data_IF_737096034248
#
_entry.id   IF_737096034248
#
_cell.length_a   1.000
_cell.length_b   1.000
_cell.length_c   1.000
_cell.angle_alpha   90.00
_cell.angle_beta   90.00
_cell.angle_gamma   90.00
#
_symmetry.space_group_name_H-M   'P 1'
#
loop_
_entity.id
_entity.type
_entity.pdbx_description
1 polymer ?
#
# COMPACT_ATOMS: atom_id res chain seq x y z
N UNK A 1 48.73 51.93 -3.35
CA UNK A 1 48.30 51.31 -2.96
C UNK A 1 46.76 50.41 -3.53
N UNK A 2 47.36 49.34 -4.36
CA UNK A 2 46.38 48.83 -5.62
C UNK A 2 45.98 47.39 -5.04
N UNK A 3 44.75 47.14 -4.71
CA UNK A 3 44.11 46.23 -4.45
C UNK A 3 43.62 44.74 -5.14
N UNK A 4 44.38 43.97 -5.49
CA UNK A 4 43.87 43.06 -6.43
C UNK A 4 43.01 42.34 -6.09
N UNK A 5 41.61 42.32 -6.70
CA UNK A 5 40.60 40.95 -6.62
C UNK A 5 41.09 39.96 -6.99
N UNK A 6 41.41 39.02 -5.92
CA UNK A 6 41.05 38.10 -6.39
C UNK A 6 39.55 36.58 -6.78
N UNK A 7 40.06 36.47 -8.40
CA UNK A 7 38.76 35.86 -9.08
C UNK A 7 39.19 34.01 -8.20
N UNK A 8 37.98 34.14 -7.49
CA UNK A 8 37.81 32.63 -7.02
C UNK A 8 37.46 31.60 -8.17
N UNK A 9 38.85 30.59 -7.73
CA UNK A 9 38.67 29.82 -9.23
C UNK A 9 37.43 28.48 -9.23
N UNK A 10 37.02 28.31 -10.34
CA UNK A 10 35.69 27.50 -10.67
C UNK A 10 36.04 26.18 -10.29
N UNK A 11 35.37 25.56 -9.79
CA UNK A 11 35.34 24.23 -8.53
C UNK A 11 34.45 23.32 -9.72
N UNK A 12 35.54 22.55 -10.43
CA UNK A 12 35.03 21.53 -11.75
C UNK A 12 34.41 20.38 -10.67
N UNK A 13 34.79 20.14 -9.00
CA UNK A 13 33.79 19.18 -8.78
C UNK A 13 32.27 19.38 -8.50
N UNK A 14 32.08 20.68 -8.59
CA UNK A 14 30.60 20.65 -9.03
C UNK A 14 29.53 20.43 -10.15
N UNK A 15 30.43 20.59 -11.10
CA UNK A 15 29.83 20.07 -12.63
C UNK A 15 29.99 18.83 -12.67
N UNK A 16 31.04 17.62 -11.63
CA UNK A 16 30.89 16.09 -12.00
C UNK A 16 29.37 16.00 -11.14
N UNK A 17 29.13 16.39 -10.39
CA UNK A 17 28.07 16.11 -9.22
C UNK A 17 26.78 16.44 -9.96
N UNK A 18 26.49 17.48 -10.70
CA UNK A 18 25.74 17.98 -11.89
C UNK A 18 25.33 16.93 -13.15
N UNK A 19 26.59 16.26 -13.39
CA UNK A 19 26.62 15.65 -14.51
C UNK A 19 26.19 14.01 -14.05
N UNK A 20 26.58 14.08 -12.82
CA UNK A 20 26.32 12.16 -12.31
C UNK A 20 25.15 12.25 -11.93
N UNK A 21 24.32 13.60 -11.59
CA UNK A 21 22.92 13.60 -11.19
C UNK A 21 21.92 13.34 -12.26
N UNK A 22 22.41 14.15 -13.77
CA UNK A 22 21.81 14.16 -14.53
C UNK A 22 21.84 12.72 -15.27
N UNK A 23 22.89 12.23 -15.57
CA UNK A 23 23.00 10.68 -16.32
C UNK A 23 21.95 10.14 -15.41
N UNK A 24 22.49 10.35 -13.67
CA UNK A 24 20.90 9.61 -13.14
C UNK A 24 19.72 8.89 -13.78
N UNK A 25 19.31 10.74 -13.59
CA UNK A 25 17.92 10.82 -14.13
C UNK A 25 17.63 10.39 -15.58
N UNK A 26 18.66 10.45 -16.46
CA UNK A 26 18.46 9.91 -17.63
C UNK A 26 18.70 8.42 -18.19
N UNK A 27 19.37 7.79 -17.09
CA UNK A 27 19.47 6.25 -17.10
C UNK A 27 18.14 5.50 -16.60
N UNK A 28 17.68 6.11 -15.43
CA UNK A 28 16.47 5.51 -14.78
C UNK A 28 15.45 6.33 -15.64
N UNK A 29 15.19 7.36 -16.39
CA UNK A 29 14.24 7.59 -17.42
C UNK A 29 14.57 6.25 -18.06
N UNK A 30 15.40 5.81 -18.92
CA UNK A 30 15.59 4.93 -19.78
C UNK A 30 15.17 3.66 -19.79
N UNK A 31 15.29 3.40 -18.29
CA UNK A 31 14.56 1.83 -17.34
C UNK A 31 13.18 2.01 -17.45
N UNK A 32 12.43 3.25 -17.17
CA UNK A 32 11.21 3.32 -17.32
C UNK A 32 10.62 3.38 -18.39
N UNK A 33 11.43 3.59 -20.03
CA UNK A 33 10.47 3.54 -21.03
C UNK A 33 10.64 2.08 -21.39
N UNK A 34 12.12 1.79 -21.26
CA UNK A 34 11.87 0.14 -21.82
C UNK A 34 10.91 -0.89 -20.53
N UNK A 35 10.81 0.15 -19.28
CA UNK A 35 10.01 -1.17 -18.90
C UNK A 35 8.16 -0.99 -18.91
N UNK A 36 8.02 -0.06 -19.80
CA UNK A 36 6.86 0.37 -20.64
C UNK A 36 6.74 -0.55 -21.95
N UNK A 37 7.68 -0.23 -22.41
CA UNK A 37 8.07 -1.26 -23.87
C UNK A 37 7.42 -2.65 -23.73
N UNK A 38 8.35 -3.19 -22.57
CA UNK A 38 8.02 -4.35 -22.34
C UNK A 38 6.87 -4.75 -21.86
N UNK A 39 6.14 -4.03 -21.50
CA UNK A 39 4.76 -4.33 -20.38
C UNK A 39 3.42 -3.93 -21.71
N UNK A 40 4.04 -2.69 -22.87
CA UNK A 40 3.35 -3.38 -23.38
C UNK A 40 3.04 -4.05 -24.80
N UNK A 41 4.01 -4.75 -25.10
CA UNK A 41 4.40 -6.38 -25.68
C UNK A 41 3.40 -7.59 -24.74
N UNK A 42 2.94 -7.46 -23.34
CA UNK A 42 2.61 -8.44 -22.67
C UNK A 42 0.77 -7.92 -22.85
N UNK A 43 0.23 -6.65 -23.25
CA UNK A 43 -1.28 -6.40 -23.45
C UNK A 43 -2.03 -6.66 -24.74
N UNK A 44 -0.85 -6.44 -25.90
CA UNK A 44 -1.69 -7.24 -27.02
C UNK A 44 -1.60 -8.11 -27.47
N UNK A 45 -2.34 -9.47 -27.07
CA UNK A 45 -2.51 -10.56 -27.24
C UNK A 45 -4.09 -10.83 -27.88
N UNK A 46 -4.86 -10.37 -26.66
CA UNK A 46 -6.31 -10.88 -26.31
C UNK A 46 -7.35 -11.08 -27.56
N UNK A 47 -7.34 -10.10 -28.43
CA UNK A 47 -7.55 -9.53 -30.38
C UNK A 47 -7.16 -10.86 -31.40
N UNK A 48 -5.74 -10.98 -31.15
CA UNK A 48 -4.80 -11.95 -32.30
C UNK A 48 -5.33 -12.72 -31.80
N UNK A 49 -5.56 -13.17 -30.75
CA UNK A 49 -5.61 -14.78 -30.30
C UNK A 49 -7.14 -15.30 -30.32
N UNK A 50 -8.09 -14.64 -30.17
CA UNK A 50 -9.34 -15.04 -30.64
C UNK A 50 -9.85 -15.25 -32.02
N UNK A 51 -9.25 -14.22 -32.95
CA UNK A 51 -9.53 -14.34 -34.47
C UNK A 51 -8.95 -16.39 -34.96
N UNK A 52 -7.71 -15.99 -34.27
CA UNK A 52 -6.78 -17.57 -34.66
C UNK A 52 -7.38 -18.85 -33.82
N UNK A 53 -8.42 -18.38 -32.80
CA UNK A 53 -8.73 -19.91 -32.20
C UNK A 53 -10.03 -20.00 -33.66
N UNK A 54 -11.04 -19.04 -33.81
CA UNK A 54 -11.74 -19.01 -34.56
C UNK A 54 -11.50 -19.79 -35.88
N UNK A 55 -10.69 -19.31 -36.46
CA UNK A 55 -9.79 -19.89 -37.60
C UNK A 55 -9.77 -21.00 -37.67
N UNK A 56 -8.46 -21.31 -36.61
CA UNK A 56 -8.45 -23.41 -36.55
C UNK A 56 -9.86 -23.79 -36.62
N UNK A 57 -10.43 -23.48 -35.52
CA UNK A 57 -11.76 -24.01 -35.30
C UNK A 57 -12.50 -24.50 -36.55
N UNK A 58 -12.81 -23.73 -37.20
CA UNK A 58 -13.10 -23.43 -38.61
C UNK A 58 -12.22 -24.44 -39.37
N UNK A 59 -11.26 -24.70 -39.71
CA UNK A 59 -10.39 -25.15 -40.84
C UNK A 59 -10.48 -26.55 -40.24
N UNK A 60 -9.84 -26.81 -38.41
CA UNK A 60 -10.77 -28.17 -37.68
C UNK A 60 -12.07 -29.17 -38.40
N UNK A 61 -13.29 -27.94 -39.05
CA UNK A 61 -14.33 -28.68 -39.50
C UNK A 61 -14.30 -29.09 -40.69
N UNK A 62 -13.87 -28.06 -41.30
CA UNK A 62 -13.57 -28.12 -42.76
C UNK A 62 -13.23 -29.68 -43.07
N UNK A 63 -11.61 -29.76 -42.12
CA UNK A 63 -11.00 -30.89 -42.41
C UNK A 63 -11.86 -32.37 -42.00
N UNK A 64 -12.55 -32.02 -40.61
CA UNK A 64 -13.26 -33.26 -40.76
C UNK A 64 -14.53 -33.92 -41.79
N UNK A 65 -15.09 -32.82 -42.49
CA UNK A 65 -15.99 -32.79 -43.20
C UNK A 65 -15.41 -33.45 -44.43
N UNK A 66 -14.43 -32.89 -44.94
CA UNK A 66 -13.42 -33.45 -45.75
C UNK A 66 -13.40 -35.16 -45.76
N UNK A 67 -12.52 -35.28 -44.87
CA UNK A 67 -12.43 -36.57 -44.36
C UNK A 67 -13.57 -37.46 -44.59
N UNK A 68 -14.94 -37.20 -44.11
CA UNK A 68 -16.11 -37.37 -43.94
C UNK A 68 -16.63 -37.71 -45.64
N UNK A 69 -16.70 -36.70 -46.12
CA UNK A 69 -16.99 -36.87 -47.22
C UNK A 69 -16.14 -38.06 -48.46
N UNK A 70 -14.48 -37.98 -47.94
CA UNK A 70 -13.79 -38.77 -48.95
C UNK A 70 -14.23 -40.63 -49.05
N UNK A 71 -14.52 -40.52 -47.40
CA UNK A 71 -14.44 -42.11 -46.89
C UNK A 71 -16.25 -42.18 -47.54
N UNK A 72 -16.94 -41.14 -47.62
CA UNK A 72 -18.19 -41.84 -48.07
C UNK A 72 -18.28 -42.45 -49.54
N UNK A 73 -17.16 -41.89 -50.50
CA UNK A 73 -17.05 -41.73 -51.86
C UNK A 73 -16.56 -43.10 -51.95
N UNK A 74 -15.30 -43.12 -51.32
CA UNK A 74 -14.95 -44.68 -50.83
C UNK A 74 -15.79 -45.76 -51.35
N UNK A 75 -16.76 -45.52 -49.68
CA UNK A 75 -17.69 -46.75 -49.90
C UNK A 75 -18.96 -46.28 -50.62
N UNK A 76 -18.96 -45.93 -51.07
CA UNK A 76 -20.13 -45.51 -52.20
C UNK A 76 -20.05 -45.20 -53.35
N UNK A 77 -18.63 -45.98 -53.96
CA UNK A 77 -18.41 -45.98 -55.20
C UNK A 77 -19.00 -47.20 -55.84
N UNK A 78 -20.30 -46.47 -56.75
CA UNK A 78 -21.71 -47.06 -57.54
C UNK A 78 -20.54 -48.06 -58.11
N UNK A 79 -20.85 -49.16 -58.04
CA UNK A 79 -20.18 -50.12 -59.10
C UNK A 79 -20.53 -49.53 -61.06
N UNK A 80 -21.58 -49.26 -60.85
CA UNK A 80 -22.49 -48.98 -61.89
C UNK A 80 -21.26 -47.34 -62.98
N UNK A 81 -21.16 -46.79 -62.57
CA UNK A 81 -20.08 -45.67 -63.00
C UNK A 81 -18.51 -46.79 -63.78
N UNK A 82 -18.23 -47.15 -62.72
CA UNK A 82 -16.96 -47.84 -62.85
C UNK A 82 -16.68 -48.78 -63.71
N UNK A 83 -17.75 -49.14 -64.41
CA UNK A 83 -17.79 -50.22 -65.77
C UNK A 83 -17.34 -48.91 -67.22
N UNK A 84 -17.31 -48.08 -67.03
CA UNK A 84 -16.95 -46.80 -68.08
C UNK A 84 -15.40 -46.77 -67.75
N UNK A 85 -14.88 -46.77 -66.72
CA UNK A 85 -13.35 -46.28 -66.47
C UNK A 85 -12.44 -47.35 -66.84
N UNK A 86 -11.19 -47.16 -66.82
CA UNK A 86 -10.21 -48.35 -67.30
C UNK A 86 -9.65 -48.59 -65.48
N UNK A 87 -9.75 -49.73 -65.35
CA UNK A 87 -9.42 -50.62 -64.00
C UNK A 87 -8.06 -49.70 -63.84
N UNK A 88 -7.09 -49.33 -64.54
CA UNK A 88 -5.70 -48.67 -64.18
C UNK A 88 -6.53 -47.59 -63.94
N UNK A 89 -7.08 -46.75 -64.09
CA UNK A 89 -7.69 -45.27 -63.56
C UNK A 89 -7.86 -44.92 -62.36
N UNK A 90 -8.70 -46.43 -62.17
CA UNK A 90 -9.32 -46.53 -60.63
C UNK A 90 -8.32 -46.58 -59.41
N UNK A 91 -7.26 -47.88 -60.06
CA UNK A 91 -6.35 -47.88 -58.57
C UNK A 91 -5.59 -47.00 -58.81
N UNK A 92 -5.20 -46.14 -59.57
CA UNK A 92 -4.46 -44.85 -59.42
C UNK A 92 -5.46 -43.96 -58.59
N UNK A 93 -6.64 -43.77 -58.60
CA UNK A 93 -7.38 -42.76 -57.73
C UNK A 93 -7.70 -43.40 -56.49
N UNK A 94 -8.02 -44.65 -56.11
CA UNK A 94 -7.77 -45.10 -55.18
C UNK A 94 -6.60 -44.97 -54.39
N UNK A 95 -5.08 -45.36 -54.83
CA UNK A 95 -4.20 -45.42 -54.23
C UNK A 95 -3.74 -43.73 -53.51
N UNK A 96 -4.25 -42.33 -54.87
CA UNK A 96 -4.01 -41.30 -54.24
C UNK A 96 -5.24 -41.15 -52.86
N UNK A 97 -6.01 -41.63 -53.12
CA UNK A 97 -7.12 -41.25 -51.82
C UNK A 97 -6.32 -42.00 -50.41
N UNK A 98 -5.57 -43.52 -51.12
CA UNK A 98 -5.31 -43.98 -49.63
C UNK A 98 -3.88 -43.27 -48.96
N UNK A 99 -3.31 -42.66 -49.72
CA UNK A 99 -2.31 -42.00 -49.83
C UNK A 99 -2.69 -40.54 -48.79
N UNK A 100 -3.73 -39.97 -49.17
CA UNK A 100 -4.31 -38.62 -48.43
C UNK A 100 -4.99 -38.49 -47.36
N UNK A 101 -5.41 -39.93 -47.29
CA UNK A 101 -6.64 -40.18 -46.07
C UNK A 101 -6.00 -39.80 -43.93
N UNK A 102 -4.73 -41.17 -44.60
CA UNK A 102 -3.63 -40.62 -43.27
C UNK A 102 -2.92 -39.14 -43.49
N UNK A 103 -2.46 -38.72 -44.27
CA UNK A 103 -2.06 -37.32 -44.17
C UNK A 103 -3.21 -36.45 -43.19
N UNK A 104 -4.01 -36.18 -44.15
CA UNK A 104 -5.45 -35.55 -43.30
C UNK A 104 -6.08 -36.06 -42.28
N UNK A 105 -5.81 -37.02 -41.58
CA UNK A 105 -5.83 -37.50 -40.32
C UNK A 105 -4.75 -37.09 -39.21
N UNK A 106 -3.63 -37.30 -39.89
CA UNK A 106 -2.56 -36.40 -39.29
C UNK A 106 -2.42 -35.14 -39.07
N UNK A 107 -3.09 -34.03 -39.60
CA UNK A 107 -3.12 -32.80 -39.46
C UNK A 107 -4.14 -32.95 -38.73
N UNK A 108 -5.58 -33.15 -39.18
CA UNK A 108 -6.34 -33.09 -38.25
C UNK A 108 -5.94 -33.60 -36.37
N UNK A 109 -5.42 -35.05 -35.99
CA UNK A 109 -4.83 -34.92 -34.92
C UNK A 109 -3.68 -33.58 -34.14
N UNK A 110 -3.18 -33.07 -35.23
CA UNK A 110 -1.82 -31.99 -35.00
C UNK A 110 -2.78 -30.88 -34.87
N UNK A 111 -3.71 -30.05 -35.86
CA UNK A 111 -4.86 -29.21 -35.25
C UNK A 111 -5.35 -29.62 -34.15
N UNK A 112 -6.19 -30.61 -33.95
CA UNK A 112 -6.97 -31.13 -32.14
C UNK A 112 -6.22 -30.72 -31.24
N UNK A 113 -4.42 -31.47 -31.29
CA UNK A 113 -3.75 -30.78 -30.13
C UNK A 113 -3.56 -29.28 -30.05
N UNK A 114 -2.86 -28.69 -31.08
CA UNK A 114 -3.11 -27.17 -31.44
C UNK A 114 -4.04 -26.28 -30.22
N UNK A 115 -5.37 -26.87 -30.81
CA UNK A 115 -7.03 -26.33 -29.87
C UNK A 115 -6.68 -26.50 -28.76
N UNK A 116 -5.87 -27.71 -28.14
CA UNK A 116 -6.55 -27.86 -27.00
C UNK A 116 -5.46 -27.17 -25.93
N UNK A 117 -3.69 -26.77 -26.68
CA UNK A 117 -2.91 -26.27 -26.05
C UNK A 117 -3.50 -24.83 -26.38
N UNK A 118 -3.76 -24.22 -26.91
CA UNK A 118 -4.74 -22.61 -27.14
C UNK A 118 -5.12 -22.66 -25.72
N UNK A 119 -6.76 -23.65 -25.75
CA UNK A 119 -7.53 -23.77 -24.53
C UNK A 119 -6.93 -23.82 -23.48
N UNK A 120 -5.46 -24.20 -23.22
CA UNK A 120 -5.21 -24.17 -21.67
C UNK A 120 -4.07 -23.01 -21.44
N UNK A 121 -3.33 -22.65 -22.66
CA UNK A 121 -2.99 -20.99 -22.28
C UNK A 121 -3.94 -19.71 -22.02
N UNK A 122 -5.06 -20.09 -22.95
CA UNK A 122 -6.19 -18.73 -22.33
C UNK A 122 -6.57 -19.38 -21.15
N UNK A 123 -6.94 -20.12 -20.38
CA UNK A 123 -7.39 -20.43 -19.24
C UNK A 123 -6.25 -19.76 -18.13
N UNK A 124 -5.43 -20.45 -18.43
CA UNK A 124 -3.96 -19.87 -17.86
C UNK A 124 -3.81 -17.91 -17.17
N UNK A 125 -3.72 -17.86 -18.70
CA UNK A 125 -3.44 -16.81 -19.12
C UNK A 125 -5.26 -15.34 -18.09
N UNK A 126 -6.32 -16.24 -18.54
CA UNK A 126 -7.86 -15.75 -17.53
C UNK A 126 -7.22 -15.99 -16.08
N UNK A 127 -7.04 -17.13 -15.56
CA UNK A 127 -6.55 -17.51 -14.00
C UNK A 127 -5.37 -16.20 -13.79
N UNK A 128 -4.41 -16.03 -14.17
CA UNK A 128 -3.84 -15.01 -13.88
C UNK A 128 -4.21 -13.49 -13.85
N UNK A 129 -5.48 -12.83 -14.85
CA UNK A 129 -5.72 -11.83 -14.87
C UNK A 129 -6.41 -11.67 -13.64
N UNK A 130 -7.59 -12.67 -13.33
CA UNK A 130 -8.40 -12.60 -12.49
C UNK A 130 -7.06 -12.61 -11.33
N UNK A 131 -6.47 -13.16 -10.87
CA UNK A 131 -5.47 -13.21 -9.83
C UNK A 131 -5.17 -11.44 -9.79
N UNK A 132 -4.64 -10.91 -11.18
CA UNK A 132 -4.12 -9.36 -11.09
C UNK A 132 -4.95 -8.63 -10.38
N UNK A 133 -6.57 -9.13 -10.67
CA UNK A 133 -7.21 -8.65 -10.02
C UNK A 133 -7.64 -8.30 -8.39
N UNK A 134 -7.38 -9.26 -7.80
CA UNK A 134 -7.18 -9.12 -6.89
C UNK A 134 -6.21 -8.73 -5.83
N UNK A 135 -4.99 -8.75 -6.55
CA UNK A 135 -3.33 -8.11 -6.11
C UNK A 135 -3.94 -6.54 -6.10
N UNK A 136 -4.66 -6.11 -7.40
CA UNK A 136 -4.89 -4.42 -7.99
C UNK A 136 -5.99 -3.93 -6.67
N UNK A 137 -6.97 -5.19 -6.10
CA UNK A 137 -7.96 -4.48 -5.17
C UNK A 137 -7.39 -4.35 -3.74
N UNK A 138 -6.16 -5.30 -3.47
CA UNK A 138 -5.27 -5.06 -2.22
C UNK A 138 -4.48 -3.93 -2.37
N UNK A 139 -4.14 -3.65 -3.70
CA UNK A 139 -2.63 -2.20 -3.31
C UNK A 139 -3.76 -1.23 -3.38
N UNK A 140 -4.84 -1.22 -3.68
CA UNK A 140 -5.82 0.12 -3.60
C UNK A 140 -6.13 -0.03 -2.41
N UNK A 141 -6.32 -0.91 -1.18
CA UNK A 141 -7.11 -0.76 0.18
C UNK A 141 -5.10 -0.81 0.68
N UNK A 142 -4.41 -0.71 0.72
CA UNK A 142 -3.58 -0.32 1.34
C UNK A 142 -2.83 0.79 0.83
N UNK A 143 -3.08 1.30 0.16
CA UNK A 143 -3.13 3.07 -0.40
C UNK A 143 -3.87 3.60 0.17
N UNK A 144 -5.13 3.20 -0.13
CA UNK A 144 -6.48 4.19 1.33
C UNK A 144 -6.16 4.17 2.63
N UNK A 145 -5.20 3.23 3.12
CA UNK A 145 -4.78 2.62 4.54
C UNK A 145 -3.66 3.65 4.75
N UNK A 146 -2.86 4.03 3.98
CA UNK A 146 -1.55 4.48 4.20
C UNK A 146 -2.28 6.17 4.23
N UNK A 147 -3.02 6.43 3.04
CA UNK A 147 -3.71 8.24 3.16
C UNK A 147 -4.19 7.83 4.38
N UNK A 148 -5.11 7.34 5.09
CA UNK A 148 -5.65 7.73 6.24
C UNK A 148 -4.79 7.98 7.13
N UNK A 149 -3.66 6.75 7.28
CA UNK A 149 -2.55 7.11 8.40
C UNK A 149 -2.17 8.49 8.54
N UNK A 150 -1.26 8.30 7.10
CA UNK A 150 -0.70 10.15 6.93
C UNK A 150 -1.69 11.50 6.76
N UNK A 151 -2.80 11.16 6.78
CA UNK A 151 -3.96 12.10 7.32
C UNK A 151 -4.10 12.65 8.76
N UNK A 152 -3.86 11.08 9.84
CA UNK A 152 -3.77 11.27 11.16
C UNK A 152 -2.42 11.50 11.73
N UNK A 153 -1.65 10.91 11.02
CA UNK A 153 -0.41 11.21 11.55
C UNK A 153 -0.05 13.32 11.27
N UNK A 154 -0.57 13.73 9.93
CA UNK A 154 -0.86 15.13 9.66
C UNK A 154 -1.48 15.55 10.43
N UNK A 155 -2.61 15.27 11.43
CA UNK A 155 -3.33 15.73 12.50
C UNK A 155 -2.88 16.37 13.77
N UNK A 156 -1.92 15.03 14.15
CA UNK A 156 -1.18 14.75 15.24
C UNK A 156 0.10 15.36 15.44
N UNK A 157 0.62 15.63 14.33
CA UNK A 157 1.91 16.74 14.25
C UNK A 157 1.48 18.27 13.98
N UNK A 158 -0.01 18.39 13.76
CA UNK A 158 -0.34 19.92 13.59
C UNK A 158 -1.08 20.32 15.04
N UNK A 159 -1.25 19.18 16.02
CA UNK A 159 -1.99 19.66 17.12
C UNK A 159 -0.97 19.99 18.18
N UNK A 160 0.11 19.53 17.98
CA UNK A 160 1.91 19.82 19.12
C UNK A 160 1.10 19.49 20.67
N UNK A 161 1.00 17.91 20.17
CA UNK A 161 0.24 17.30 21.39
C UNK A 161 1.92 16.61 21.87
N UNK A 162 2.38 17.28 22.74
CA UNK A 162 3.56 16.61 23.53
C UNK A 162 3.23 14.87 24.03
N UNK A 163 4.04 14.21 23.46
CA UNK A 163 4.01 12.78 23.66
C UNK A 163 4.97 12.26 24.93
N UNK A 164 4.57 11.59 26.13
CA UNK A 164 5.39 11.49 26.90
C UNK A 164 6.06 10.09 26.56
N UNK A 165 6.83 9.79 27.30
CA UNK A 165 7.29 8.46 27.28
C UNK A 165 7.56 8.31 28.83
N UNK A 166 6.72 7.77 29.44
CA UNK A 166 6.42 6.54 30.54
C UNK A 166 7.81 5.73 30.83
N UNK A 167 8.87 6.19 32.09
CA UNK A 167 10.06 5.21 31.88
C UNK A 167 9.44 4.29 32.16
N UNK A 168 10.32 3.05 32.22
CA UNK A 168 10.17 1.71 32.62
C UNK A 168 10.28 1.52 34.16
N UNK A 169 10.40 2.23 35.22
CA UNK A 169 10.63 2.17 36.44
C UNK A 169 9.87 2.91 37.40
N UNK A 170 8.66 3.75 37.06
CA UNK A 170 7.98 4.41 38.01
C UNK A 170 6.95 3.15 38.12
N UNK A 171 6.55 3.09 39.48
CA UNK A 171 5.38 1.99 40.53
C UNK A 171 4.46 3.22 40.64
N UNK A 172 4.23 4.34 40.20
CA UNK A 172 3.34 4.94 40.21
C UNK A 172 2.64 5.35 38.92
N UNK A 173 1.37 5.71 39.00
CA UNK A 173 0.70 6.07 38.10
C UNK A 173 0.74 7.49 37.82
N UNK A 174 1.60 8.29 36.40
CA UNK A 174 1.33 9.63 36.44
C UNK A 174 0.48 10.29 35.85
N UNK A 175 0.25 11.49 36.42
CA UNK A 175 -0.95 12.02 36.33
C UNK A 175 0.09 13.57 35.01
N UNK A 176 -0.78 14.07 34.43
CA UNK A 176 -0.31 15.03 33.87
C UNK A 176 -0.91 15.86 34.39
N UNK A 177 -0.91 17.46 34.97
CA UNK A 177 -1.94 18.80 35.14
C UNK A 177 -0.94 19.86 34.34
N UNK A 178 -1.74 20.15 33.63
CA UNK A 178 -1.11 21.37 32.41
C UNK A 178 -1.81 22.72 33.36
N UNK A 179 -1.13 23.69 33.42
CA UNK A 179 -1.41 24.85 33.94
C UNK A 179 -1.10 26.01 32.82
N UNK A 180 -2.33 26.80 32.43
CA UNK A 180 -2.29 27.56 32.11
C UNK A 180 -2.84 29.12 32.06
N UNK A 181 -2.74 29.95 31.50
CA UNK A 181 -2.84 31.87 32.47
C UNK A 181 -4.90 31.47 32.94
N UNK A 182 -5.84 30.79 32.02
CA UNK A 182 -7.15 30.88 32.35
C UNK A 182 -7.60 29.32 32.71
N UNK A 183 -7.02 28.35 33.04
CA UNK A 183 -7.38 27.33 32.99
C UNK A 183 -5.95 26.54 33.65
N UNK A 184 -6.65 25.34 34.79
CA UNK A 184 -6.05 24.03 34.79
C UNK A 184 -6.21 22.78 34.60
N UNK A 185 -5.86 21.99 33.85
CA UNK A 185 -6.67 20.88 33.50
C UNK A 185 -5.95 19.25 34.17
N UNK A 186 -5.94 18.51 34.18
CA UNK A 186 -5.57 17.32 34.89
C UNK A 186 -6.04 16.00 34.22
N UNK A 187 -5.29 15.13 33.51
CA UNK A 187 -5.48 13.65 33.26
C UNK A 187 -4.76 12.46 33.63
N UNK A 188 -4.81 11.28 33.90
CA UNK A 188 -3.62 10.31 34.29
C UNK A 188 -2.69 10.00 32.85
N UNK A 189 -1.45 9.88 33.19
CA UNK A 189 -1.13 9.42 31.73
C UNK A 189 -1.19 8.04 31.06
N UNK A 190 -1.77 7.85 29.72
CA UNK A 190 -2.11 6.49 29.60
C UNK A 190 -3.74 5.91 29.24
N UNK A 191 -4.37 5.92 29.41
CA UNK A 191 -5.61 5.09 29.29
C UNK A 191 -6.23 6.22 28.84
N UNK A 192 -6.99 6.57 27.70
CA UNK A 192 -7.98 7.33 27.34
C UNK A 192 -9.29 7.76 28.19
N UNK A 193 -8.85 8.78 28.82
CA UNK A 193 -9.39 9.61 29.65
C UNK A 193 -9.78 10.91 29.60
N UNK A 194 -11.52 11.88 29.97
CA UNK A 194 -11.68 12.78 29.80
C UNK A 194 -11.08 13.98 31.06
N UNK A 195 -10.16 14.45 30.35
CA UNK A 195 -9.15 15.42 31.47
C UNK A 195 -10.23 16.19 32.22
N UNK A 196 -9.91 16.07 33.66
CA UNK A 196 -10.61 16.98 34.53
C UNK A 196 -10.35 18.49 34.13
N UNK A 197 -11.05 19.10 34.11
CA UNK A 197 -10.77 20.82 34.16
C UNK A 197 -11.19 21.20 35.34
N UNK A 198 -10.45 22.35 35.61
CA UNK A 198 -10.64 23.17 36.94
C UNK A 198 -11.13 24.72 36.86
N UNK A 199 -11.77 25.03 36.53
CA UNK A 199 -12.40 26.09 35.81
C UNK A 199 -12.95 27.45 37.06
N UNK A 200 -12.02 28.37 37.01
CA UNK A 200 -12.86 29.61 38.22
C UNK A 200 -12.23 30.95 37.95
N UNK A 201 -12.77 32.05 37.89
CA UNK A 201 -12.69 33.40 37.82
C UNK A 201 -11.20 34.18 38.43
N UNK A 202 -10.43 33.60 39.22
CA UNK A 202 -9.24 33.71 39.42
C UNK A 202 -8.41 32.13 39.80
N UNK A 203 -6.98 32.75 39.45
CA UNK A 203 -5.73 31.47 39.63
C UNK A 203 -6.01 30.58 40.92
N UNK A 204 -6.01 31.52 41.92
CA UNK A 204 -6.41 30.87 43.09
C UNK A 204 -7.51 30.08 43.77
N UNK A 205 -8.62 30.46 42.96
CA UNK A 205 -10.07 29.45 42.63
C UNK A 205 -9.39 28.33 42.21
N UNK A 206 -8.73 28.20 41.40
CA UNK A 206 -8.43 26.89 40.06
C UNK A 206 -7.28 26.27 41.28
N UNK A 207 -6.74 26.64 42.06
CA UNK A 207 -5.56 26.10 42.77
C UNK A 207 -6.12 25.01 43.79
N UNK A 208 -7.44 25.90 44.83
CA UNK A 208 -8.32 25.28 45.63
C UNK A 208 -8.96 23.92 45.34
N UNK A 209 -9.02 24.44 43.71
CA UNK A 209 -10.25 23.27 43.45
C UNK A 209 -9.10 21.77 42.86
N UNK A 210 -7.96 21.82 42.43
CA UNK A 210 -6.87 21.02 42.33
C UNK A 210 -6.45 20.75 43.73
N UNK A 211 -6.27 21.46 44.68
CA UNK A 211 -5.84 20.93 45.91
C UNK A 211 -6.99 20.40 46.78
N UNK A 212 -8.42 20.25 46.65
CA UNK A 212 -9.40 19.52 47.05
C UNK A 212 -9.49 18.44 46.36
N UNK A 213 -9.35 18.24 45.11
CA UNK A 213 -9.10 16.77 43.98
C UNK A 213 -7.84 16.33 44.60
N UNK A 214 -6.98 16.74 44.85
CA UNK A 214 -5.34 15.72 45.33
C UNK A 214 -5.67 15.35 46.53
N UNK A 215 -6.25 16.00 47.41
CA UNK A 215 -6.20 15.19 48.64
C UNK A 215 -7.29 14.12 49.08
N UNK A 216 -8.00 13.43 47.47
CA UNK A 216 -8.01 12.21 47.61
C UNK A 216 -7.79 11.39 46.78
N UNK A 217 -6.13 11.58 46.44
CA UNK A 217 -5.67 10.67 45.59
C UNK A 217 -4.61 10.19 46.52
N UNK A 218 -4.18 8.54 45.96
CA UNK A 218 -3.54 8.08 47.27
C UNK A 218 -1.60 8.54 46.96
N UNK A 219 -0.93 8.78 47.87
CA UNK A 219 0.35 9.49 48.06
C UNK A 219 1.44 8.13 48.00
N UNK A 220 1.45 7.28 47.51
CA UNK A 220 2.14 5.98 47.28
C UNK A 220 1.68 5.68 45.52
N UNK A 221 0.53 5.75 45.15
CA UNK A 221 0.35 5.43 44.05
C UNK A 221 0.39 6.35 42.51
N UNK A 222 0.02 7.21 42.95
CA UNK A 222 0.16 8.65 42.24
C UNK A 222 1.54 9.83 41.94
N UNK A 223 2.14 10.45 40.88
CA UNK A 223 3.22 10.89 40.98
C UNK A 223 2.67 12.34 39.56
N UNK A 224 2.80 13.22 39.60
CA UNK A 224 2.14 14.34 39.77
C UNK A 224 2.84 14.93 38.74
N UNK A 225 2.61 15.62 37.22
CA UNK A 225 3.73 16.32 36.39
C UNK A 225 3.08 17.29 36.21
N UNK A 226 3.50 18.74 36.51
CA UNK A 226 3.20 19.99 35.98
C UNK A 226 3.86 20.48 34.80
N UNK A 227 2.80 20.64 33.72
CA UNK A 227 3.19 21.18 32.44
C UNK A 227 3.04 22.93 32.31
N UNK A 228 3.82 23.35 32.82
CA UNK A 228 3.96 24.77 32.78
C UNK A 228 3.96 25.79 31.36
N UNK A 229 2.95 26.28 31.12
CA UNK A 229 2.83 27.16 29.93
C UNK A 229 3.45 28.90 30.42
N UNK A 230 4.31 29.48 29.78
CA UNK A 230 4.64 30.75 29.99
C UNK A 230 3.86 31.49 31.04
N UNK A 231 2.17 31.44 30.33
CA UNK A 231 0.94 32.48 30.91
C UNK A 231 0.16 31.63 32.65
N UNK A 232 1.26 30.29 32.56
CA UNK A 232 0.46 29.40 34.11
C UNK A 232 2.01 29.89 35.25
N UNK A 233 2.84 30.21 34.70
CA UNK A 233 4.33 30.23 35.40
C UNK A 233 3.72 30.25 36.97
N UNK A 234 3.45 31.37 37.38
CA UNK A 234 2.41 31.99 38.92
C UNK A 234 1.96 30.65 39.35
N UNK A 235 1.01 30.61 38.43
CA UNK A 235 -0.34 29.51 39.43
C UNK A 235 0.72 28.18 39.68
N UNK A 236 1.54 27.83 38.55
CA UNK A 236 2.11 26.86 38.61
C UNK A 236 3.37 26.61 39.60
N UNK A 237 3.43 27.44 40.13
CA UNK A 237 5.20 27.91 41.41
C UNK A 237 3.90 28.19 43.03
N UNK A 238 2.85 28.29 42.80
CA UNK A 238 1.73 27.88 43.93
C UNK A 238 1.35 26.87 44.16
N UNK A 239 0.84 26.32 42.87
CA UNK A 239 0.17 24.83 43.24
C UNK A 239 1.18 23.61 43.43
N UNK A 240 2.27 23.92 42.93
CA UNK A 240 3.36 23.25 43.40
C UNK A 240 3.85 22.70 44.58
N UNK A 241 3.73 23.80 45.23
CA UNK A 241 4.32 24.19 47.10
C UNK A 241 2.71 23.26 47.94
N UNK A 242 1.95 23.68 47.28
CA UNK A 242 0.40 22.99 47.91
C UNK A 242 0.43 21.59 47.50
N UNK A 243 0.64 20.88 46.35
CA UNK A 243 0.76 19.58 46.46
C UNK A 243 2.10 18.84 46.90
N UNK A 244 3.76 19.60 47.19
CA UNK A 244 4.45 19.33 48.22
C UNK A 244 4.04 19.44 49.69
N UNK A 245 3.25 19.85 50.13
CA UNK A 245 2.42 20.22 51.26
C UNK A 245 1.57 19.26 51.90
N UNK A 246 0.49 18.38 50.88
CA UNK A 246 0.19 17.40 50.72
C UNK A 246 0.80 16.25 50.63
N UNK A 247 2.04 16.02 50.47
CA UNK A 247 3.00 14.82 50.27
C UNK A 247 3.00 13.90 49.13
N UNK A 248 2.71 14.58 48.04
CA UNK A 248 2.34 13.94 46.21
C UNK A 248 3.84 14.27 46.29
N UNK A 249 3.84 13.79 45.76
CA UNK A 249 5.77 13.39 44.42
C UNK A 249 5.15 14.57 43.01
N UNK A 250 5.85 15.64 43.04
CA UNK A 250 5.58 16.47 41.97
C UNK A 250 6.83 16.80 41.03
N UNK A 251 6.74 16.29 39.50
CA UNK A 251 7.58 16.89 38.86
C UNK A 251 7.33 18.49 38.00
N UNK A 252 8.07 18.96 37.24
CA UNK A 252 7.93 20.34 36.71
C UNK A 252 8.25 19.93 35.38
N UNK A 253 7.65 20.48 34.33
CA UNK A 253 8.21 20.43 33.11
C UNK A 253 7.74 22.02 32.08
N UNK A 254 8.49 22.11 31.73
CA UNK A 254 7.94 23.18 30.61
C UNK A 254 7.84 23.52 29.26
N UNK A 255 6.65 23.74 28.88
CA UNK A 255 6.13 23.55 27.22
C UNK A 255 5.99 25.05 26.84
N UNK A 256 5.75 25.30 25.64
CA UNK A 256 5.55 26.10 24.41
C UNK A 256 4.43 26.31 24.79
N UNK A 257 3.84 27.81 24.54
CA UNK A 257 2.54 28.24 24.38
C UNK A 257 1.76 27.78 23.36
N UNK A 258 2.45 27.01 22.39
CA UNK A 258 1.61 26.54 20.88
C UNK A 258 1.49 24.95 21.32
N UNK A 259 2.26 23.97 22.27
CA UNK A 259 1.97 22.46 22.49
C UNK A 259 0.77 22.74 23.15
N UNK A 260 0.43 21.55 23.88
CA UNK A 260 -0.33 20.89 24.45
C UNK A 260 0.10 19.90 25.32
N UNK A 261 -0.34 19.36 26.43
CA UNK A 261 0.32 18.03 26.71
C UNK A 261 -0.97 17.16 27.26
N UNK A 262 -2.31 17.51 27.24
CA UNK A 262 -3.25 17.14 27.07
C UNK A 262 -4.23 17.49 26.57
N UNK A 263 -4.70 16.20 25.45
CA UNK A 263 -6.20 16.59 24.65
C UNK A 263 -7.10 16.98 25.31
N UNK A 264 -8.21 17.70 24.58
CA UNK A 264 -9.58 17.56 25.71
C UNK A 264 -10.38 16.76 25.46
N UNK A 265 -10.02 15.79 24.28
CA UNK A 265 -11.33 14.46 24.57
C UNK A 265 -10.09 13.22 24.95
N UNK A 266 -9.23 13.42 24.45
CA UNK A 266 -8.30 11.98 24.46
C UNK A 266 -7.31 12.02 25.35
N UNK A 267 -7.05 12.97 26.67
CA UNK A 267 -6.70 13.40 27.75
C UNK A 267 -5.30 13.35 27.51
N UNK A 268 -4.00 12.07 28.34
CA UNK A 268 -2.77 12.52 28.27
C UNK A 268 -2.15 11.19 27.51
N UNK A 269 -2.25 10.69 26.26
CA UNK A 269 -2.04 9.43 25.47
C UNK A 269 -0.53 9.07 25.64
N UNK A 270 -0.30 7.80 25.99
CA UNK A 270 1.00 7.31 25.44
C UNK A 270 1.46 6.99 24.28
N UNK A 271 2.33 6.72 24.32
CA UNK A 271 2.89 6.04 22.62
C UNK A 271 3.81 4.33 23.25
N UNK A 272 2.67 3.48 23.28
CA UNK A 272 3.51 2.21 24.10
C UNK A 272 3.72 1.72 22.69
N UNK A 273 5.45 1.48 23.41
CA UNK A 273 6.17 0.60 22.31
C UNK A 273 5.84 -1.03 22.01
N UNK A 274 5.78 -1.18 20.99
CA UNK A 274 5.49 -2.57 20.96
C UNK A 274 6.32 -3.50 21.51
N UNK A 275 5.91 -4.19 22.81
CA UNK A 275 6.59 -5.26 23.59
C UNK A 275 7.58 -5.88 22.33
N UNK A 276 8.91 -5.70 22.27
CA UNK A 276 10.22 -6.17 21.63
C UNK A 276 10.22 -7.35 22.04
#
# INVERSE_FOLDING_TARGET
>A
MGRRTAQAPFSLFSFQDIITSVTGIVVLMLLVMALELASRKLQAPAVQQSITREDTRAALSAAQTKIQELQRMLESSDWSELASRTPTEFAIEQEVLTRQIPLLKSDLAAAKRRVAELERQEKAAHDQWNARGKDRQQLERMEAEIGALEAKLKKVQKSGTLVYRAGPRESRQPWIIECTAASISAAPLGPISKPLQFVGSDSLSRIRQVEAWAKGLSRSEVYLVLMVKPGGAETATILEEKLRDLGLGVGLDLIGSDQAAIDPEEGAPVVEEPAR
#
